data_IF_633115158555
#
_entry.id   IF_633115158555
#
_cell.length_a   1.000
_cell.length_b   1.000
_cell.length_c   1.000
_cell.angle_alpha   90.00
_cell.angle_beta   90.00
_cell.angle_gamma   90.00
#
_symmetry.space_group_name_H-M   'P 1'
#
loop_
_entity.id
_entity.type
_entity.pdbx_description
1 polymer ?
#
# COMPACT_ATOMS: atom_id res chain seq x y z
N UNK A 1 16.80 4.27 -19.87
CA UNK A 1 16.19 3.33 -18.63
C UNK A 1 14.65 3.82 -18.99
N UNK A 2 13.53 3.02 -18.30
CA UNK A 2 12.54 3.25 -18.30
C UNK A 2 12.06 4.01 -17.09
N UNK A 3 10.96 5.14 -17.02
CA UNK A 3 10.75 6.07 -16.51
C UNK A 3 10.14 5.01 -15.04
N UNK A 4 10.53 5.15 -13.54
CA UNK A 4 10.44 4.22 -12.15
C UNK A 4 9.70 5.17 -11.36
N UNK A 5 8.58 4.84 -10.65
CA UNK A 5 8.23 5.31 -9.28
C UNK A 5 8.37 4.04 -8.32
N UNK A 6 9.28 4.44 -7.14
CA UNK A 6 9.80 3.40 -6.25
C UNK A 6 9.15 4.01 -4.83
N UNK A 7 8.16 3.36 -4.46
CA UNK A 7 7.63 3.55 -3.28
C UNK A 7 8.02 2.82 -1.97
N UNK A 8 8.54 2.78 -0.89
CA UNK A 8 8.47 2.11 0.33
C UNK A 8 7.39 1.96 1.04
N UNK A 9 6.98 0.49 1.26
CA UNK A 9 5.76 -0.02 1.71
C UNK A 9 5.86 -0.51 3.29
N UNK A 10 5.47 0.13 4.36
CA UNK A 10 5.61 -0.42 5.81
C UNK A 10 4.84 -0.68 6.56
N UNK A 11 4.81 -1.79 6.88
CA UNK A 11 3.25 -2.34 7.58
C UNK A 11 3.55 -2.08 8.89
N UNK A 12 2.87 -2.67 9.76
CA UNK A 12 2.65 -2.94 11.48
C UNK A 12 4.14 -2.69 11.79
N UNK A 13 3.76 -1.42 12.66
CA UNK A 13 4.70 -0.84 13.53
C UNK A 13 4.66 -1.29 14.74
N UNK A 14 3.50 -1.37 15.74
CA UNK A 14 3.48 -1.57 16.99
C UNK A 14 4.11 -0.85 17.74
N UNK A 15 4.33 0.06 18.04
CA UNK A 15 5.20 1.03 19.00
C UNK A 15 4.54 1.10 19.99
N UNK A 16 5.19 0.47 21.13
CA UNK A 16 4.56 0.27 22.30
C UNK A 16 4.36 2.18 23.43
N UNK A 17 3.04 2.48 23.97
CA UNK A 17 3.09 3.67 24.18
C UNK A 17 4.38 3.81 25.39
N UNK A 18 4.38 5.19 25.38
CA UNK A 18 5.45 5.77 26.21
C UNK A 18 4.96 5.61 27.82
N UNK A 19 4.22 4.95 27.96
CA UNK A 19 3.71 5.12 29.63
C UNK A 19 3.69 6.17 30.45
N UNK A 20 2.98 7.32 30.59
CA UNK A 20 2.53 8.44 30.96
C UNK A 20 3.33 9.64 30.85
N UNK A 21 4.42 9.57 30.07
CA UNK A 21 5.16 10.48 29.49
C UNK A 21 5.06 11.19 28.25
N UNK A 22 3.90 12.29 27.85
CA UNK A 22 4.31 12.92 26.46
C UNK A 22 5.97 13.31 25.83
N UNK A 23 6.51 12.74 25.62
CA UNK A 23 7.67 12.88 24.84
C UNK A 23 7.93 12.74 23.39
N UNK A 24 8.71 13.40 23.05
CA UNK A 24 9.18 12.85 21.52
C UNK A 24 9.54 11.56 21.75
N UNK A 25 9.93 10.72 20.75
CA UNK A 25 10.37 9.14 21.36
C UNK A 25 11.98 9.36 20.43
N UNK A 26 12.95 9.61 21.57
CA UNK A 26 14.32 9.42 20.87
C UNK A 26 15.07 8.31 21.47
N UNK A 27 15.42 7.60 20.48
CA UNK A 27 16.34 6.08 21.17
C UNK A 27 17.21 6.06 22.15
N UNK A 28 17.64 7.43 22.55
CA UNK A 28 18.82 7.84 23.26
C UNK A 28 18.25 8.70 24.32
N UNK A 29 16.87 8.38 24.27
CA UNK A 29 16.01 9.29 26.11
C UNK A 29 16.01 8.73 27.44
N UNK A 30 16.24 8.50 27.81
CA UNK A 30 16.74 7.92 28.80
C UNK A 30 14.82 7.30 29.99
N UNK A 31 14.62 9.05 29.20
CA UNK A 31 13.13 8.81 30.01
C UNK A 31 12.08 8.13 29.36
N UNK A 32 11.91 7.72 28.74
CA UNK A 32 11.28 6.54 27.99
C UNK A 32 11.54 5.45 28.84
N UNK A 33 9.94 4.88 28.80
CA UNK A 33 9.52 3.14 29.52
C UNK A 33 10.71 2.16 28.81
N UNK A 34 10.54 1.40 29.65
CA UNK A 34 11.51 0.59 29.75
C UNK A 34 11.15 -0.07 28.22
N UNK A 35 9.37 -0.64 28.23
CA UNK A 35 9.50 -1.38 26.72
C UNK A 35 9.76 -0.70 25.97
N UNK A 36 9.18 0.60 25.66
CA UNK A 36 9.57 1.58 24.59
C UNK A 36 11.24 1.09 24.27
N UNK A 37 12.25 1.71 25.02
CA UNK A 37 13.13 1.74 24.79
C UNK A 37 13.84 0.40 24.55
N UNK A 38 13.49 -0.56 25.16
CA UNK A 38 13.67 -1.96 24.67
C UNK A 38 13.17 -2.72 23.21
N UNK A 39 12.24 -2.04 22.63
CA UNK A 39 11.69 -1.88 21.54
C UNK A 39 12.43 -1.55 20.79
N UNK A 40 12.76 0.04 20.41
CA UNK A 40 13.65 0.38 19.77
C UNK A 40 14.63 0.37 19.66
N UNK A 41 15.51 -0.55 20.52
CA UNK A 41 16.97 -1.33 20.68
C UNK A 41 16.95 -2.52 20.21
N UNK A 42 15.56 -3.03 19.97
CA UNK A 42 15.58 -4.38 19.02
C UNK A 42 15.91 -4.32 17.95
N UNK A 43 17.12 -5.70 17.35
CA UNK A 43 17.88 -5.46 16.48
C UNK A 43 16.87 -5.75 14.88
N UNK A 44 15.71 -6.19 15.06
CA UNK A 44 15.28 -6.52 13.90
C UNK A 44 14.35 -4.84 13.51
N UNK A 45 13.85 -3.97 14.50
CA UNK A 45 13.17 -2.80 13.69
C UNK A 45 14.04 -1.82 13.69
N UNK A 46 15.58 -1.82 14.11
CA UNK A 46 16.84 -0.82 14.24
C UNK A 46 17.13 -1.09 13.00
N UNK A 47 17.19 -2.33 12.52
CA UNK A 47 18.05 -2.96 10.99
C UNK A 47 16.85 -2.37 9.98
N UNK A 48 15.77 -2.74 10.23
CA UNK A 48 14.86 -2.12 8.80
C UNK A 48 15.06 -0.58 9.16
N UNK A 49 14.51 0.39 10.21
CA UNK A 49 14.43 1.83 9.87
C UNK A 49 15.62 2.35 8.97
N UNK A 50 17.01 1.14 9.89
CA UNK A 50 18.50 1.68 9.12
C UNK A 50 18.47 2.05 7.83
N UNK A 51 18.18 0.49 6.99
CA UNK A 51 17.63 0.13 5.60
C UNK A 51 16.83 1.00 4.94
N UNK A 52 15.71 1.73 5.84
CA UNK A 52 14.86 2.38 4.88
C UNK A 52 15.12 4.16 4.67
N UNK A 53 15.92 4.51 6.05
CA UNK A 53 16.99 5.59 5.64
C UNK A 53 17.54 5.84 4.99
N UNK A 54 18.65 4.64 4.50
CA UNK A 54 19.71 4.62 3.10
C UNK A 54 19.03 4.55 2.17
N UNK A 55 17.68 4.15 1.90
CA UNK A 55 16.89 3.87 0.79
C UNK A 55 16.43 5.44 0.49
N UNK A 56 16.57 6.17 1.68
CA UNK A 56 15.95 7.56 1.21
C UNK A 56 16.71 8.81 0.77
N UNK A 57 18.25 8.18 1.47
CA UNK A 57 19.63 8.90 1.26
C UNK A 57 19.71 8.42 0.03
N UNK A 58 19.36 7.41 -1.30
CA UNK A 58 19.73 6.96 -2.54
C UNK A 58 18.82 8.03 -3.26
N UNK A 59 18.46 9.11 -3.30
CA UNK A 59 17.34 9.64 -4.65
C UNK A 59 16.70 8.85 -4.86
N UNK A 60 16.61 7.81 -5.23
CA UNK A 60 15.33 7.45 -5.81
C UNK A 60 14.14 6.95 -5.32
N UNK A 61 13.57 7.37 -4.25
CA UNK A 61 12.52 6.97 -3.83
C UNK A 61 11.23 8.24 -3.57
N UNK A 62 10.35 7.94 -4.63
CA UNK A 62 9.68 8.83 -4.78
C UNK A 62 8.55 8.88 -4.02
N UNK A 63 8.36 8.02 -2.94
CA UNK A 63 7.15 7.77 -1.48
C UNK A 63 7.75 7.18 -0.66
N UNK A 64 6.81 7.28 0.49
CA UNK A 64 6.94 6.15 1.98
C UNK A 64 5.85 6.06 2.36
N UNK A 65 5.25 5.32 2.67
CA UNK A 65 3.74 4.65 2.86
C UNK A 65 3.72 3.99 3.92
N UNK A 66 2.88 3.83 5.34
CA UNK A 66 3.02 3.36 6.51
C UNK A 66 1.34 3.13 6.07
N UNK A 67 1.46 1.59 6.33
CA UNK A 67 -0.46 0.73 6.24
C UNK A 67 -0.98 0.68 7.22
N UNK A 68 -0.51 1.94 8.62
CA UNK A 68 -1.48 2.14 9.74
C UNK A 68 -0.67 0.72 10.73
N UNK A 69 -1.24 0.95 12.37
CA UNK A 69 -0.78 0.26 13.23
C UNK A 69 0.75 0.50 13.47
N UNK A 70 0.68 2.14 13.79
CA UNK A 70 1.56 2.75 14.09
C UNK A 70 1.98 2.55 15.60
N UNK A 71 0.94 2.20 16.43
CA UNK A 71 1.29 2.18 17.29
C UNK A 71 0.42 0.74 18.24
N UNK A 72 0.95 0.41 19.28
CA UNK A 72 0.54 -1.11 20.22
C UNK A 72 -0.91 -0.47 20.73
N UNK A 73 -1.30 0.52 21.50
CA UNK A 73 -2.57 0.87 21.61
C UNK A 73 -2.99 2.17 21.87
N UNK A 74 -4.29 2.65 20.93
CA UNK A 74 -4.23 3.70 20.65
C UNK A 74 -4.41 4.77 22.43
N UNK A 75 -3.30 5.37 22.26
CA UNK A 75 -3.14 6.08 23.75
C UNK A 75 -2.48 7.51 23.08
N UNK A 76 -2.26 8.54 23.61
CA UNK A 76 -1.75 9.97 23.52
C UNK A 76 -0.55 9.95 23.41
N UNK A 77 0.09 9.59 24.23
CA UNK A 77 1.54 9.28 24.68
C UNK A 77 2.07 8.47 23.33
N UNK A 78 1.37 7.09 23.14
CA UNK A 78 1.81 6.06 21.98
C UNK A 78 1.84 7.16 20.67
N UNK A 79 0.59 7.83 20.26
CA UNK A 79 0.85 8.54 18.94
C UNK A 79 1.61 9.48 18.63
N UNK A 80 2.35 10.50 19.54
CA UNK A 80 3.03 11.86 19.57
C UNK A 80 4.66 10.50 19.51
N UNK A 81 4.75 9.69 20.79
CA UNK A 81 5.86 8.78 20.56
C UNK A 81 5.99 8.36 18.96
N UNK A 82 5.41 7.36 18.55
CA UNK A 82 4.78 6.89 17.27
C UNK A 82 5.66 8.16 16.10
N UNK A 83 4.87 9.10 16.23
CA UNK A 83 5.06 10.14 15.28
C UNK A 83 6.43 10.72 14.59
N UNK A 84 7.10 11.22 16.59
CA UNK A 84 8.57 11.36 16.71
C UNK A 84 9.17 10.52 15.85
N UNK A 85 9.50 9.07 16.82
CA UNK A 85 10.20 8.09 16.21
C UNK A 85 10.43 7.70 14.54
N UNK A 86 9.70 8.04 14.05
CA UNK A 86 9.17 7.73 12.30
C UNK A 86 10.20 9.28 11.65
N UNK A 87 9.69 10.30 12.13
CA UNK A 87 9.84 11.73 11.85
C UNK A 87 11.25 11.99 12.08
N UNK A 88 11.97 11.28 13.36
CA UNK A 88 13.54 11.35 13.79
C UNK A 88 14.65 10.42 13.17
N UNK A 89 14.02 8.99 13.10
CA UNK A 89 14.47 7.78 12.52
C UNK A 89 14.68 8.12 10.95
N UNK A 90 13.94 8.47 10.01
CA UNK A 90 13.35 8.86 8.88
C UNK A 90 13.85 10.11 8.59
N UNK A 91 14.16 10.68 9.58
CA UNK A 91 14.48 12.39 8.99
C UNK A 91 13.13 12.64 8.40
N UNK A 92 12.38 12.30 8.54
CA UNK A 92 11.29 13.15 7.63
C UNK A 92 10.29 14.37 8.37
N UNK A 93 9.82 14.81 7.26
CA UNK A 93 8.61 15.95 8.07
C UNK A 93 9.34 17.43 7.62
N UNK A 94 8.96 18.64 8.23
CA UNK A 94 9.15 20.05 8.07
C UNK A 94 10.78 20.05 8.62
N UNK A 95 11.62 20.76 8.32
CA UNK A 95 12.85 21.40 8.46
C UNK A 95 13.82 20.04 8.66
N UNK A 96 13.67 18.34 8.39
CA UNK A 96 14.50 17.24 8.23
C UNK A 96 14.85 17.00 7.00
N UNK A 97 15.95 16.31 6.36
CA UNK A 97 16.92 15.82 5.37
C UNK A 97 15.79 15.45 4.11
N UNK A 98 15.07 14.60 4.71
CA UNK A 98 13.99 13.98 3.70
C UNK A 98 12.58 14.83 3.93
N UNK A 99 12.64 16.21 3.80
CA UNK A 99 11.36 16.94 3.89
C UNK A 99 10.46 17.06 2.55
N UNK A 100 10.94 16.78 1.05
CA UNK A 100 10.35 16.73 0.05
C UNK A 100 9.68 15.61 -0.36
N UNK A 101 10.29 14.20 0.62
CA UNK A 101 9.75 13.01 0.35
C UNK A 101 8.29 12.97 0.40
N UNK A 102 7.26 12.71 -0.41
CA UNK A 102 5.62 12.52 -0.08
C UNK A 102 5.82 11.44 1.24
N UNK A 103 4.36 10.96 1.85
CA UNK A 103 4.37 10.52 2.82
C UNK A 103 2.87 9.97 3.02
N UNK A 104 2.50 8.79 2.87
CA UNK A 104 1.26 8.26 2.55
C UNK A 104 1.25 7.68 4.26
N UNK A 105 0.20 8.01 5.11
CA UNK A 105 -0.05 7.39 6.62
C UNK A 105 -1.77 7.13 6.48
N UNK A 106 -1.99 5.91 6.49
CA UNK A 106 -3.22 5.10 6.77
C UNK A 106 -3.29 5.14 8.07
N UNK A 107 -4.88 4.79 8.90
CA UNK A 107 -4.92 4.63 10.23
C UNK A 107 -5.08 2.76 10.76
N UNK A 108 -4.29 2.47 11.38
CA UNK A 108 -4.78 0.76 11.43
C UNK A 108 -5.76 0.84 12.94
N UNK A 109 -6.39 -0.54 13.22
CA UNK A 109 -7.23 -0.30 14.38
C UNK A 109 -6.45 -0.48 15.53
N UNK A 110 -5.60 -0.51 15.60
CA UNK A 110 -4.41 0.11 16.54
C UNK A 110 -4.39 1.39 16.80
N UNK A 111 -4.29 1.90 16.02
CA UNK A 111 -4.12 3.82 15.96
C UNK A 111 -5.42 4.64 16.35
N UNK A 112 -6.50 3.96 16.94
CA UNK A 112 -7.31 4.59 17.46
C UNK A 112 -7.58 4.60 18.90
N UNK A 113 -7.73 6.30 19.10
CA UNK A 113 -8.13 6.75 20.80
C UNK A 113 -9.23 5.78 21.07
N UNK A 114 -8.66 4.81 22.06
CA UNK A 114 -10.05 4.06 22.77
C UNK A 114 -10.97 4.89 23.41
N UNK A 115 -10.81 5.71 24.26
CA UNK A 115 -11.34 6.45 25.14
C UNK A 115 -12.63 7.31 23.94
N UNK A 116 -12.30 8.13 23.15
CA UNK A 116 -12.64 8.86 21.89
C UNK A 116 -14.00 7.92 20.92
N UNK A 117 -13.24 6.30 21.15
CA UNK A 117 -14.28 5.73 19.83
C UNK A 117 -15.44 5.24 21.13
N UNK A 118 -15.49 5.55 22.13
CA UNK A 118 -16.49 5.78 23.01
C UNK A 118 -17.86 6.61 23.00
N UNK A 119 -16.71 7.82 22.47
CA UNK A 119 -18.05 8.62 21.88
C UNK A 119 -18.76 8.92 20.45
N UNK A 120 -19.85 9.76 20.77
CA UNK A 120 -20.75 9.33 19.57
C UNK A 120 -20.57 9.79 18.19
N UNK A 121 -19.37 10.76 17.82
CA UNK A 121 -18.40 11.07 17.08
C UNK A 121 -17.49 9.85 16.52
N UNK A 122 -17.86 9.42 15.31
CA UNK A 122 -17.20 8.52 14.86
C UNK A 122 -15.66 9.18 14.30
N UNK A 123 -14.84 10.32 13.74
CA UNK A 123 -14.23 10.76 13.74
C UNK A 123 -12.78 11.07 14.27
N UNK A 124 -13.81 11.69 15.98
CA UNK A 124 -12.84 12.15 16.98
C UNK A 124 -11.63 10.81 17.74
N UNK A 125 -12.09 9.59 17.58
CA UNK A 125 -11.03 9.22 17.54
C UNK A 125 -9.54 8.85 16.75
N UNK A 126 -9.83 9.61 15.78
CA UNK A 126 -8.30 9.26 15.04
C UNK A 126 -7.68 10.73 15.03
N UNK A 127 -8.67 11.84 15.78
CA UNK A 127 -7.77 13.30 15.68
C UNK A 127 -6.60 13.27 16.96
N UNK A 128 -5.94 12.41 17.77
CA UNK A 128 -4.73 12.37 18.38
C UNK A 128 -4.03 11.96 17.62
N UNK A 129 -3.70 10.71 16.93
CA UNK A 129 -2.52 10.60 15.89
C UNK A 129 -2.54 11.59 14.84
N UNK A 130 -3.70 12.09 14.37
CA UNK A 130 -3.50 12.91 13.13
C UNK A 130 -2.97 14.34 13.59
N UNK A 131 -3.40 14.81 15.14
CA UNK A 131 -2.46 15.90 15.63
C UNK A 131 -0.90 15.58 15.81
N UNK A 132 -0.84 14.06 16.29
CA UNK A 132 0.68 13.75 16.14
C UNK A 132 1.77 14.23 14.73
N UNK A 133 1.03 13.54 14.10
CA UNK A 133 1.56 13.36 12.83
C UNK A 133 1.64 14.94 12.04
N UNK A 134 0.69 15.46 12.11
CA UNK A 134 0.57 17.06 11.96
C UNK A 134 1.55 18.04 12.41
N UNK A 135 1.88 17.48 13.90
CA UNK A 135 3.25 17.91 14.84
C UNK A 135 4.67 17.70 14.20
N UNK A 136 4.53 16.67 13.73
CA UNK A 136 6.22 16.13 12.92
C UNK A 136 6.08 16.73 11.68
N UNK A 137 4.98 17.08 11.12
CA UNK A 137 5.26 17.08 9.27
C UNK A 137 4.79 16.14 8.38
N UNK A 138 4.67 15.22 9.11
CA UNK A 138 4.42 13.67 8.35
C UNK A 138 3.08 13.72 7.97
N UNK A 139 2.25 14.56 7.53
CA UNK A 139 0.82 14.76 6.67
C UNK A 139 -0.17 14.51 7.49
N UNK A 140 -0.82 14.15 6.94
CA UNK A 140 -2.92 13.81 7.30
C UNK A 140 -3.02 12.75 7.30
N UNK A 141 -4.48 11.85 7.96
CA UNK A 141 -4.74 11.56 7.84
C UNK A 141 -6.24 11.47 7.29
N UNK A 142 -6.34 10.66 6.29
CA UNK A 142 -7.65 9.83 6.06
C UNK A 142 -8.52 9.63 7.06
N UNK A 143 -9.68 10.60 7.40
CA UNK A 143 -10.48 10.17 8.31
C UNK A 143 -11.93 9.77 7.70
N UNK A 144 -12.69 10.52 7.59
CA UNK A 144 -14.17 10.35 6.96
C UNK A 144 -14.21 10.18 5.44
N UNK A 145 -13.11 10.95 4.81
CA UNK A 145 -12.83 10.58 3.34
C UNK A 145 -11.49 10.21 2.78
N UNK A 146 -11.29 9.94 1.73
CA UNK A 146 -10.10 9.54 1.11
C UNK A 146 -9.43 10.83 0.86
N UNK A 147 -7.73 10.62 0.91
CA UNK A 147 -7.01 11.85 0.38
C UNK A 147 -6.09 11.37 -0.84
N UNK A 148 -5.63 12.15 -1.50
CA UNK A 148 -4.43 11.47 -2.74
C UNK A 148 -3.41 12.30 -2.60
N UNK A 149 -2.47 11.66 -3.17
CA UNK A 149 -0.87 12.10 -2.91
C UNK A 149 -1.00 11.51 -4.71
N UNK A 150 -0.67 12.55 -5.40
CA UNK A 150 -0.22 12.78 -6.79
C UNK A 150 1.68 12.60 -7.10
N UNK A 151 1.94 11.53 -7.72
CA UNK A 151 3.75 11.03 -7.84
C UNK A 151 3.74 11.65 -9.40
N UNK A 152 4.45 12.10 -9.53
CA UNK A 152 5.01 11.73 -11.05
C UNK A 152 6.44 12.07 -11.90
N UNK A 153 7.43 11.08 -12.22
CA UNK A 153 8.38 11.32 -12.83
C UNK A 153 8.46 11.42 -14.21
N UNK A 154 9.02 12.83 -14.63
CA UNK A 154 8.71 12.52 -16.54
C UNK A 154 7.56 12.72 -17.18
N UNK A 155 6.64 11.52 -17.97
CA UNK A 155 5.34 11.36 -18.31
C UNK A 155 4.62 10.57 -17.55
N UNK A 156 5.49 9.85 -16.70
CA UNK A 156 4.63 8.79 -15.58
C UNK A 156 3.79 9.32 -14.45
N UNK A 157 2.98 8.88 -14.22
CA UNK A 157 2.29 9.36 -12.77
C UNK A 157 1.38 8.29 -12.25
N UNK A 158 1.42 8.48 -11.14
CA UNK A 158 0.89 7.93 -10.44
C UNK A 158 -0.48 8.66 -9.27
N UNK A 159 -1.62 8.54 -8.56
CA UNK A 159 -2.08 8.90 -7.84
C UNK A 159 -2.59 8.04 -6.85
N UNK A 160 -1.75 8.63 -5.77
CA UNK A 160 -2.03 7.73 -4.53
C UNK A 160 -3.18 7.96 -3.34
N UNK A 161 -4.68 6.80 -3.22
CA UNK A 161 -5.51 6.90 -2.91
C UNK A 161 -5.07 6.40 -0.81
N UNK A 162 -5.46 7.31 -0.15
CA UNK A 162 -5.46 7.13 0.87
C UNK A 162 -6.47 6.94 1.82
N UNK A 163 -6.74 5.38 2.31
CA UNK A 163 -8.05 4.91 2.56
C UNK A 163 -8.34 4.88 3.97
N UNK A 164 -9.56 5.24 5.26
CA UNK A 164 -9.18 5.08 6.44
C UNK A 164 -10.61 3.54 6.08
N UNK A 165 -9.91 2.59 6.99
CA UNK A 165 -10.26 1.40 6.45
C UNK A 165 -10.81 0.69 8.00
N UNK A 166 -10.30 1.58 8.89
CA UNK A 166 -10.62 1.77 10.44
C UNK A 166 -12.22 2.21 10.77
N UNK A 167 -12.64 3.03 10.01
CA UNK A 167 -13.89 4.07 10.18
C UNK A 167 -15.07 3.14 11.15
N UNK A 168 -15.21 1.98 11.00
CA UNK A 168 -15.81 0.84 11.65
C UNK A 168 -15.14 0.93 12.79
N UNK A 169 -14.15 0.74 13.25
CA UNK A 169 -13.53 0.11 14.39
C UNK A 169 -13.88 0.91 15.29
N UNK A 170 -14.26 0.33 16.89
CA UNK A 170 -14.74 0.85 17.85
C UNK A 170 -16.22 1.12 18.14
N UNK A 171 -16.85 1.27 16.68
CA UNK A 171 -18.16 1.84 16.45
C UNK A 171 -19.50 1.00 17.23
N UNK A 172 -20.32 1.71 17.50
CA UNK A 172 -21.49 0.45 17.93
C UNK A 172 -22.80 0.56 16.92
N UNK A 173 -22.38 1.13 15.77
CA UNK A 173 -23.16 1.73 14.29
C UNK A 173 -24.29 0.33 14.19
N UNK A 174 -23.14 -0.80 14.33
CA UNK A 174 -23.98 -2.32 14.03
C UNK A 174 -24.99 -2.46 14.65
N UNK A 175 -25.35 -1.95 15.68
CA UNK A 175 -26.69 -2.23 16.56
C UNK A 175 -27.87 -1.16 15.79
N UNK A 176 -29.07 -1.69 15.19
CA UNK A 176 -30.05 -0.99 14.31
C UNK A 176 -30.45 0.12 15.44
N UNK A 177 -30.53 1.30 14.81
CA UNK A 177 -30.67 2.43 15.58
C UNK A 177 -31.58 2.45 16.71
N UNK A 178 -32.78 1.79 16.48
CA UNK A 178 -34.14 1.62 16.94
C UNK A 178 -34.09 0.70 18.29
N UNK A 179 -33.06 0.07 18.37
CA UNK A 179 -32.89 -1.12 19.32
C UNK A 179 -31.18 -0.65 20.06
N UNK A 180 -30.37 0.43 19.37
CA UNK A 180 -28.98 0.84 20.12
C UNK A 180 -29.09 1.13 21.58
N UNK A 181 -30.65 1.96 22.04
CA UNK A 181 -30.75 2.53 23.36
C UNK A 181 -30.64 1.34 24.29
N UNK A 182 -31.44 0.06 24.20
CA UNK A 182 -31.80 -0.65 24.75
C UNK A 182 -30.98 -2.03 25.23
N UNK A 183 -30.23 -2.37 23.83
CA UNK A 183 -29.24 -3.13 23.29
C UNK A 183 -27.74 -2.75 24.07
N UNK A 184 -27.64 -1.36 24.14
CA UNK A 184 -26.30 -0.75 23.66
C UNK A 184 -26.39 -0.65 25.73
N UNK A 185 -27.48 -0.58 26.64
CA UNK A 185 -27.71 -0.16 27.81
C UNK A 185 -27.52 -1.47 28.45
N UNK A 186 -28.16 -2.37 28.07
CA UNK A 186 -28.02 -4.05 28.20
C UNK A 186 -26.65 -4.27 28.39
N UNK A 187 -25.65 -4.47 27.13
CA UNK A 187 -24.27 -3.80 27.08
C UNK A 187 -23.77 -3.42 28.11
N UNK A 188 -24.04 -2.21 28.38
CA UNK A 188 -23.43 -1.71 29.35
C UNK A 188 -23.15 -2.14 30.60
N UNK A 189 -24.30 -2.60 31.04
CA UNK A 189 -24.70 -3.21 32.25
C UNK A 189 -24.55 -4.50 32.77
N UNK A 190 -23.68 -5.42 31.65
CA UNK A 190 -23.44 -6.72 31.64
C UNK A 190 -21.79 -6.44 31.92
N UNK A 191 -21.28 -5.23 31.13
CA UNK A 191 -19.66 -4.62 30.95
C UNK A 191 -19.49 -4.41 32.39
N UNK A 192 -20.25 -3.16 33.31
CA UNK A 192 -20.26 -3.03 34.48
C UNK A 192 -19.80 -4.40 35.42
N UNK A 193 -20.50 -5.27 35.93
CA UNK A 193 -20.32 -6.52 36.74
C UNK A 193 -19.31 -7.37 36.40
N UNK A 194 -19.24 -7.53 35.04
CA UNK A 194 -18.40 -8.51 33.92
C UNK A 194 -16.92 -8.89 34.71
N UNK A 195 -16.17 -10.28 34.32
CA UNK A 195 -14.89 -10.75 34.65
C UNK A 195 -14.58 -9.57 33.49
N UNK A 196 -13.09 -9.01 33.99
CA UNK A 196 -12.32 -7.95 33.64
C UNK A 196 -11.80 -8.56 31.99
N UNK A 197 -11.74 -9.90 32.03
CA UNK A 197 -10.51 -10.62 30.81
C UNK A 197 -11.81 -10.36 29.67
N UNK A 198 -13.33 -11.06 30.04
CA UNK A 198 -14.22 -11.07 29.28
C UNK A 198 -14.90 -9.30 28.58
N UNK A 199 -14.77 -8.22 29.61
CA UNK A 199 -14.65 -7.03 29.28
C UNK A 199 -14.11 -6.40 28.61
N UNK A 200 -12.31 -6.77 28.70
CA UNK A 200 -11.24 -6.96 27.47
C UNK A 200 -11.87 -7.39 26.22
N UNK A 201 -12.15 -8.11 26.45
CA UNK A 201 -12.12 -9.19 24.90
C UNK A 201 -13.06 -8.46 24.11
N UNK A 202 -14.51 -8.21 24.48
CA UNK A 202 -15.63 -7.34 23.95
C UNK A 202 -15.03 -6.50 23.55
N UNK A 203 -14.45 -5.27 24.08
CA UNK A 203 -13.96 -4.08 23.85
C UNK A 203 -12.84 -4.67 22.42
N UNK A 204 -11.89 -5.30 22.55
CA UNK A 204 -11.01 -5.56 21.69
C UNK A 204 -11.77 -5.95 20.41
N UNK A 205 -13.01 -7.30 20.26
CA UNK A 205 -14.01 -7.05 19.17
C UNK A 205 -14.58 -5.76 18.38
N UNK A 206 -15.08 -5.01 19.12
CA UNK A 206 -15.28 -3.80 18.70
C UNK A 206 -14.15 -2.87 17.99
N UNK A 207 -13.15 -2.76 18.39
CA UNK A 207 -12.05 -2.45 17.53
C UNK A 207 -11.55 -3.09 16.01
N UNK A 208 -12.02 -4.30 15.68
CA UNK A 208 -11.70 -5.36 14.85
C UNK A 208 -13.05 -5.26 14.01
N UNK A 209 -13.79 -4.39 13.33
CA UNK A 209 -14.98 -4.08 12.96
C UNK A 209 -14.49 -3.05 11.94
N UNK A 210 -13.35 -3.64 11.10
CA UNK A 210 -13.32 -2.80 9.67
C UNK A 210 -14.11 -2.29 8.90
N UNK A 211 -14.51 -1.22 8.49
CA UNK A 211 -15.12 -0.72 7.27
C UNK A 211 -14.75 0.49 7.15
N UNK A 212 -14.97 1.08 5.65
CA UNK A 212 -14.56 2.81 5.05
C UNK A 212 -16.15 3.29 5.26
N UNK A 213 -15.57 4.68 5.36
CA UNK A 213 -17.40 5.29 5.20
C UNK A 213 -17.80 5.41 3.59
N UNK A 214 -19.17 5.84 4.01
CA UNK A 214 -19.46 6.13 2.36
C UNK A 214 -18.96 6.73 1.54
N UNK A 215 -19.02 8.19 2.24
CA UNK A 215 -18.09 9.39 2.01
C UNK A 215 -17.03 8.63 1.20
N UNK A 216 -15.69 7.70 1.79
CA UNK A 216 -14.74 7.34 1.48
C UNK A 216 -14.53 6.50 0.24
N UNK A 217 -15.59 5.69 0.27
CA UNK A 217 -15.92 4.97 -0.94
C UNK A 217 -16.26 5.86 -2.21
N UNK A 218 -17.18 6.73 -2.06
CA UNK A 218 -17.64 7.74 -3.05
C UNK A 218 -16.65 8.67 -3.51
N UNK A 219 -15.35 9.19 -2.80
CA UNK A 219 -14.51 9.75 -3.24
C UNK A 219 -13.23 9.07 -3.72
N UNK A 220 -13.44 7.90 -3.10
CA UNK A 220 -12.52 7.06 -4.20
C UNK A 220 -12.78 6.36 -5.09
N UNK A 221 -14.04 6.18 -5.77
CA UNK A 221 -14.78 6.23 -6.86
C UNK A 221 -15.03 7.33 -7.36
N UNK A 222 -15.09 8.56 -7.41
CA UNK A 222 -14.68 9.61 -8.04
C UNK A 222 -13.48 9.34 -8.60
N UNK A 223 -12.33 9.73 -7.73
CA UNK A 223 -11.19 9.49 -8.69
C UNK A 223 -10.55 8.40 -9.67
N UNK A 224 -11.11 7.28 -8.94
CA UNK A 224 -10.44 5.98 -9.96
C UNK A 224 -11.64 6.36 -11.26
N UNK A 225 -12.72 6.95 -11.57
CA UNK A 225 -13.25 7.51 -12.82
C UNK A 225 -13.11 9.11 -13.37
N UNK A 226 -12.53 9.69 -12.30
CA UNK A 226 -11.90 11.03 -13.38
C UNK A 226 -10.81 10.97 -13.35
N UNK A 227 -9.71 9.92 -13.14
CA UNK A 227 -8.21 10.10 -12.93
C UNK A 227 -8.17 9.77 -14.34
N UNK A 228 -7.17 10.16 -15.41
CA UNK A 228 -6.68 9.84 -16.53
C UNK A 228 -6.05 8.53 -16.92
N UNK A 229 -6.54 7.77 -17.65
CA UNK A 229 -6.14 5.94 -18.17
C UNK A 229 -4.30 5.90 -17.94
N UNK A 230 -4.02 7.32 -18.43
CA UNK A 230 -2.12 6.63 -18.06
C UNK A 230 -1.70 6.90 -16.75
N UNK A 231 -2.75 7.60 -15.58
CA UNK A 231 -2.07 7.64 -14.48
C UNK A 231 -2.47 6.37 -13.80
N UNK A 232 -2.02 5.82 -13.02
CA UNK A 232 -2.17 4.54 -12.48
C UNK A 232 -2.48 5.21 -11.07
N UNK A 233 -3.59 4.41 -10.98
CA UNK A 233 -4.17 3.95 -9.49
C UNK A 233 -3.76 3.37 -8.48
N UNK A 234 -3.46 4.03 -7.33
CA UNK A 234 -2.71 2.83 -6.28
C UNK A 234 -3.01 3.17 -4.83
N UNK A 235 -4.28 2.23 -4.31
CA UNK A 235 -5.17 2.67 -3.22
C UNK A 235 -4.40 2.08 -2.23
N UNK A 236 -4.12 2.67 -0.59
CA UNK A 236 -3.64 2.18 0.03
C UNK A 236 -4.79 2.19 1.30
N UNK A 237 -5.04 1.34 2.52
CA UNK A 237 -5.42 1.05 3.32
C UNK A 237 -4.87 0.08 3.98
N UNK A 238 -5.29 0.09 5.72
CA UNK A 238 -4.67 -0.90 6.47
C UNK A 238 -5.37 -2.26 6.43
N UNK A 239 -6.69 -2.11 6.28
CA UNK A 239 -7.65 -4.04 6.14
C UNK A 239 -7.09 -4.29 4.76
N UNK A 240 -7.31 -5.51 4.44
CA UNK A 240 -7.15 -6.29 3.13
C UNK A 240 -8.74 -6.16 2.27
N UNK A 241 -8.73 -5.89 1.37
CA UNK A 241 -9.64 -6.38 0.52
C UNK A 241 -10.15 -7.99 0.03
N UNK A 242 -9.63 -8.24 -0.05
CA UNK A 242 -9.76 -9.79 -0.06
C UNK A 242 -9.79 -10.37 0.80
N UNK A 243 -10.52 -12.06 1.11
CA UNK A 243 -10.71 -12.91 1.56
C UNK A 243 -9.03 -13.22 2.22
N UNK A 244 -9.27 -13.55 3.66
CA UNK A 244 -8.02 -14.03 4.18
C UNK A 244 -7.37 -15.38 4.16
N UNK A 245 -6.58 -15.83 3.95
CA UNK A 245 -6.18 -17.53 3.01
C UNK A 245 -6.15 -18.00 4.58
N UNK A 246 -5.89 -18.06 5.71
CA UNK A 246 -6.12 -18.25 7.40
C UNK A 246 -7.49 -18.29 7.42
N UNK A 247 -7.87 -19.10 8.03
CA UNK A 247 -9.76 -19.20 7.99
C UNK A 247 -9.59 -18.81 9.66
N UNK A 248 -9.86 -17.68 10.29
CA UNK A 248 -9.96 -17.25 11.42
C UNK A 248 -11.53 -17.37 11.68
N UNK A 249 -11.65 -18.28 12.83
CA UNK A 249 -13.28 -18.44 13.26
C UNK A 249 -13.04 -17.59 14.12
N UNK A 250 -12.66 -16.21 13.84
CA UNK A 250 -12.94 -14.35 14.89
C UNK A 250 -14.16 -14.21 13.87
N UNK A 251 -15.00 -13.73 14.64
CA UNK A 251 -15.79 -12.15 14.02
C UNK A 251 -15.24 -11.42 13.79
N UNK A 252 -15.70 -10.98 12.59
CA UNK A 252 -14.52 -9.48 12.06
C UNK A 252 -13.31 -9.18 11.97
N UNK A 253 -12.47 -9.68 11.06
CA UNK A 253 -11.25 -10.07 10.80
C UNK A 253 -11.67 -9.80 9.43
N UNK A 254 -12.58 -9.39 8.94
CA UNK A 254 -13.05 -8.85 7.36
C UNK A 254 -13.23 -7.54 7.34
N UNK A 255 -12.76 -6.40 6.56
CA UNK A 255 -13.18 -5.62 6.10
C UNK A 255 -14.90 -5.86 5.42
N UNK A 256 -16.19 -5.07 6.40
CA UNK A 256 -17.40 -5.34 6.40
C UNK A 256 -18.17 -5.03 4.56
N UNK A 257 -17.58 -3.94 3.88
CA UNK A 257 -17.89 -3.38 3.09
C UNK A 257 -16.74 -3.70 1.70
N UNK A 258 -15.98 -4.54 2.11
CA UNK A 258 -14.91 -4.96 1.42
C UNK A 258 -15.72 -5.36 -0.44
N UNK A 259 -16.81 -5.97 -0.13
CA UNK A 259 -17.33 -6.34 -1.20
C UNK A 259 -17.68 -5.59 -2.13
N UNK A 260 -18.44 -3.99 -1.56
CA UNK A 260 -18.73 -2.69 -2.71
C UNK A 260 -17.66 -2.12 -2.67
N UNK A 261 -16.85 -1.97 -2.27
CA UNK A 261 -15.45 -1.17 -2.94
C UNK A 261 -14.06 -1.99 -4.01
N UNK A 262 -14.79 -3.29 -3.87
CA UNK A 262 -13.76 -4.15 -4.64
C UNK A 262 -14.99 -4.25 -6.07
N UNK A 263 -16.22 -4.00 -5.85
CA UNK A 263 -16.68 -4.12 -7.09
C UNK A 263 -16.82 -2.91 -7.92
N UNK A 264 -16.85 -1.92 -7.36
CA UNK A 264 -16.20 -0.50 -8.16
C UNK A 264 -14.96 -0.11 -8.19
N UNK A 265 -14.05 -0.65 -7.88
CA UNK A 265 -12.61 -0.56 -8.04
C UNK A 265 -12.62 -1.37 -9.38
N UNK A 266 -13.71 -2.63 -9.29
CA UNK A 266 -13.25 -3.50 -10.95
C UNK A 266 -14.48 -2.18 -12.43
N UNK A 267 -14.94 -1.99 -11.62
CA UNK A 267 -15.67 -1.01 -12.76
C UNK A 267 -15.16 -0.22 -13.33
N UNK A 268 -14.24 0.31 -12.46
CA UNK A 268 -13.06 1.28 -13.07
C UNK A 268 -12.29 1.22 -14.13
N UNK A 269 -12.67 -0.49 -15.13
CA UNK A 269 -11.74 -0.59 -15.99
C UNK A 269 -10.33 -0.35 -16.37
N UNK A 270 -9.81 -0.30 -15.12
CA UNK A 270 -7.77 0.18 -15.43
C UNK A 270 -7.42 -0.70 -14.38
N UNK A 271 -6.08 -1.29 -14.29
CA UNK A 271 -5.84 -1.87 -13.27
C UNK A 271 -5.14 -0.91 -11.77
N UNK A 272 -5.71 -1.26 -11.19
CA UNK A 272 -5.05 -1.06 -9.37
C UNK A 272 -4.43 -2.03 -8.86
N UNK A 273 -3.30 -0.59 -7.90
CA UNK A 273 -2.79 -1.28 -6.99
C UNK A 273 -3.41 -1.32 -5.62
N UNK A 274 -3.57 -2.02 -4.96
CA UNK A 274 -4.32 -1.97 -3.44
C UNK A 274 -3.00 -2.50 -2.56
N UNK A 275 -2.57 -1.56 -1.70
CA UNK A 275 -1.47 -1.93 -0.77
C UNK A 275 -1.96 -2.03 0.92
N UNK A 276 -2.08 -2.62 1.73
CA UNK A 276 -1.96 -2.47 2.96
C UNK A 276 -1.59 -3.34 4.00
N UNK A 277 -1.79 -4.00 5.12
CA UNK A 277 -1.13 -4.30 6.40
C UNK A 277 -1.47 -5.34 6.66
N UNK A 278 -1.89 -5.05 8.41
CA UNK A 278 -2.98 -6.09 9.04
C UNK A 278 -2.54 -7.01 9.17
N UNK A 279 -2.94 -8.04 8.28
CA UNK A 279 -2.11 -9.40 8.25
C UNK A 279 -0.81 -10.15 8.36
N UNK A 280 0.11 -9.39 8.60
CA UNK A 280 1.17 -9.17 8.63
C UNK A 280 2.36 -10.46 8.09
N UNK A 281 2.05 -10.93 7.22
CA UNK A 281 1.67 -12.09 6.31
C UNK A 281 2.17 -10.44 5.09
N UNK A 282 2.71 -11.21 3.84
CA UNK A 282 2.72 -10.42 2.33
C UNK A 282 2.64 -11.48 1.40
N UNK A 283 0.92 -11.74 0.99
CA UNK A 283 0.33 -12.58 -0.13
C UNK A 283 0.19 -11.65 -1.24
N UNK A 284 0.68 -11.69 -2.31
CA UNK A 284 0.48 -11.01 -3.42
C UNK A 284 -0.81 -11.55 -4.34
N UNK A 285 -2.05 -10.96 -4.03
CA UNK A 285 -2.97 -11.73 -4.80
C UNK A 285 -3.85 -10.66 -6.14
N UNK A 286 -4.01 -11.45 -7.00
CA UNK A 286 -4.85 -10.89 -7.99
C UNK A 286 -6.40 -11.51 -8.44
N UNK A 287 -7.14 -10.20 -8.30
CA UNK A 287 -8.50 -10.19 -8.96
C UNK A 287 -8.56 -9.96 -9.99
N UNK A 288 -9.46 -10.50 -11.03
CA UNK A 288 -10.14 -9.98 -12.22
C UNK A 288 -10.92 -10.68 -12.60
N UNK A 289 -11.87 -9.93 -13.34
CA UNK A 289 -13.09 -10.04 -14.35
C UNK A 289 -12.92 -10.34 -15.24
N UNK A 290 -13.60 -11.16 -16.22
CA UNK A 290 -13.95 -11.28 -17.68
C UNK A 290 -13.81 -10.18 -18.44
N UNK A 291 -14.29 -9.11 -18.22
CA UNK A 291 -14.29 -7.73 -19.09
C UNK A 291 -13.52 -6.86 -18.34
N UNK A 292 -13.10 -6.82 -16.94
CA UNK A 292 -12.18 -5.92 -16.80
C UNK A 292 -10.75 -6.24 -16.71
N UNK A 293 -10.06 -5.03 -15.62
CA UNK A 293 -8.89 -5.13 -15.57
C UNK A 293 -8.28 -5.81 -14.25
N UNK A 294 -7.21 -5.51 -13.65
CA UNK A 294 -7.19 -6.33 -12.49
C UNK A 294 -6.78 -5.46 -11.27
N UNK A 295 -7.48 -5.97 -10.13
CA UNK A 295 -7.17 -5.32 -8.89
C UNK A 295 -6.31 -6.23 -7.94
N UNK A 296 -4.70 -5.70 -7.77
CA UNK A 296 -3.71 -6.30 -7.48
C UNK A 296 -3.43 -6.07 -5.65
N UNK A 297 -3.46 -6.75 -4.61
CA UNK A 297 -3.52 -6.51 -3.80
C UNK A 297 -2.39 -6.92 -2.86
N UNK A 298 -1.35 -6.37 -2.61
CA UNK A 298 0.10 -6.54 -2.26
C UNK A 298 -0.11 -6.01 -0.63
N UNK A 299 -0.04 -6.98 0.06
CA UNK A 299 0.26 -7.13 1.78
C UNK A 299 1.68 -6.09 2.54
N UNK A 300 1.59 -5.69 2.90
CA UNK A 300 3.31 -5.52 3.85
C UNK A 300 3.59 -6.31 4.64
N UNK A 301 4.37 -6.95 5.11
CA UNK A 301 5.11 -7.74 6.59
C UNK A 301 5.13 -6.90 7.77
N UNK A 302 4.42 -7.03 8.61
CA UNK A 302 5.45 -6.52 9.86
C UNK A 302 6.85 -5.80 10.21
N UNK A 303 6.64 -4.48 10.58
CA UNK A 303 7.80 -3.75 9.93
C UNK A 303 9.31 -4.47 10.65
N UNK A 304 8.93 -5.19 11.76
CA UNK A 304 9.92 -5.88 12.72
C UNK A 304 10.86 -7.29 11.90
N UNK A 305 9.21 -7.87 10.79
CA UNK A 305 9.69 -8.49 9.96
C UNK A 305 10.42 -8.12 8.38
N UNK A 306 10.21 -6.90 8.14
CA UNK A 306 10.44 -6.05 7.22
C UNK A 306 9.50 -4.94 6.44
N UNK A 307 9.93 -5.16 5.04
CA UNK A 307 9.09 -3.96 4.29
C UNK A 307 9.04 -4.72 2.78
N UNK A 308 8.22 -4.06 1.96
CA UNK A 308 8.60 -4.07 0.58
C UNK A 308 9.21 -2.50 -0.04
N UNK A 309 10.27 -2.72 -0.44
CA UNK A 309 10.24 -1.84 -2.42
C UNK A 309 8.80 -1.92 -3.59
N UNK A 310 8.27 -1.07 -4.14
CA UNK A 310 7.41 -1.38 -4.61
C UNK A 310 7.91 -0.27 -5.96
N UNK A 311 8.52 -1.32 -7.30
CA UNK A 311 8.72 0.03 -8.07
C UNK A 311 7.56 -0.01 -9.57
N UNK A 312 7.31 0.71 -9.83
CA UNK A 312 6.32 1.04 -10.46
C UNK A 312 6.87 1.21 -12.04
N UNK A 313 6.70 0.45 -13.34
CA UNK A 313 7.68 0.60 -14.03
C UNK A 313 7.06 1.23 -15.15
N UNK A 314 7.13 2.05 -16.15
CA UNK A 314 6.38 2.42 -17.13
C UNK A 314 6.93 2.80 -18.32
N UNK A 315 6.21 2.82 -19.60
CA UNK A 315 6.81 3.23 -20.63
C UNK A 315 6.96 4.84 -20.76
N UNK A 316 8.06 4.68 -22.16
CA UNK A 316 8.43 6.01 -22.23
C UNK A 316 7.66 6.96 -22.52
N UNK A 317 6.34 6.58 -22.84
CA UNK A 317 5.28 7.54 -23.04
C UNK A 317 4.34 7.75 -22.02
N UNK A 318 4.79 6.78 -20.57
CA UNK A 318 4.21 6.89 -19.25
C UNK A 318 2.88 6.03 -18.99
N UNK A 319 2.73 5.14 -19.93
CA UNK A 319 1.81 4.20 -19.32
C UNK A 319 1.93 3.45 -18.54
N UNK A 320 1.20 3.08 -17.37
CA UNK A 320 2.12 1.92 -16.58
C UNK A 320 1.98 0.57 -17.55
N UNK A 321 3.48 -0.41 -17.49
CA UNK A 321 3.61 -1.66 -17.41
C UNK A 321 3.71 -2.36 -16.68
N UNK A 322 4.37 -2.33 -15.10
CA UNK A 322 4.67 -3.95 -14.45
C UNK A 322 4.66 -2.88 -12.96
N UNK A 323 4.17 -3.82 -12.12
CA UNK A 323 4.32 -3.44 -10.66
C UNK A 323 5.66 -4.47 -9.94
N UNK A 324 6.93 -4.40 -9.76
CA UNK A 324 7.51 -4.93 -9.07
C UNK A 324 7.92 -4.92 -7.76
N UNK A 325 7.22 -5.84 -6.87
CA UNK A 325 7.34 -6.19 -5.43
C UNK A 325 8.86 -6.62 -5.33
N UNK A 326 9.53 -6.05 -4.41
CA UNK A 326 11.06 -6.16 -3.79
C UNK A 326 10.86 -6.52 -2.20
N UNK A 327 10.78 -7.91 -1.67
CA UNK A 327 10.97 -7.73 -0.35
C UNK A 327 11.91 -7.53 -0.01
N UNK A 328 12.45 -6.94 1.35
CA UNK A 328 13.02 -6.65 2.26
C UNK A 328 13.12 -7.78 3.35
N UNK A 329 13.46 -8.94 3.40
CA UNK A 329 13.28 -9.51 4.80
C UNK A 329 14.35 -10.20 5.57
N UNK A 330 14.11 -10.33 6.93
CA UNK A 330 15.27 -11.54 7.72
C UNK A 330 15.31 -12.43 6.84
N UNK A 331 16.79 -12.98 7.04
CA UNK A 331 16.64 -14.42 6.59
C UNK A 331 16.69 -15.18 8.15
N UNK A 332 17.54 -16.60 8.14
CA UNK A 332 17.13 -17.37 8.76
C UNK A 332 18.83 -17.10 10.37
N UNK A 333 19.12 -16.43 9.11
CA UNK A 333 20.66 -15.89 10.23
C UNK A 333 20.41 -14.56 10.82
N UNK A 334 19.42 -13.75 10.41
CA UNK A 334 19.03 -12.45 11.13
C UNK A 334 19.28 -11.46 10.41
N UNK A 335 19.76 -11.74 9.23
CA UNK A 335 20.53 -10.35 8.45
C UNK A 335 19.64 -9.88 7.77
N UNK A 336 19.41 -8.95 7.10
CA UNK A 336 17.89 -7.83 6.47
C UNK A 336 18.50 -8.24 5.44
N UNK A 337 18.23 -8.35 4.25
CA UNK A 337 18.30 -9.08 3.13
C UNK A 337 16.87 -8.72 2.36
N UNK A 338 17.36 -8.80 1.17
CA UNK A 338 16.43 -8.04 -0.63
C UNK A 338 16.42 -9.78 -1.22
N UNK A 339 14.81 -9.88 -1.16
CA UNK A 339 14.21 -11.43 -1.65
C UNK A 339 14.32 -10.89 -3.10
N UNK A 340 14.54 -12.09 -3.87
CA UNK A 340 13.95 -12.11 -5.29
C UNK A 340 12.67 -11.10 -5.48
N UNK A 341 12.75 -10.46 -6.66
CA UNK A 341 11.98 -9.56 -7.51
C UNK A 341 10.63 -10.30 -7.71
N UNK A 342 9.46 -9.87 -7.43
CA UNK A 342 8.14 -10.26 -8.05
C UNK A 342 8.08 -9.51 -8.89
N UNK A 343 7.13 -10.22 -10.12
CA UNK A 343 6.82 -9.15 -11.12
C UNK A 343 5.33 -9.39 -11.29
N UNK A 344 4.61 -8.16 -11.31
CA UNK A 344 3.09 -8.40 -11.69
C UNK A 344 2.92 -7.06 -12.97
N UNK A 345 2.31 -7.61 -13.93
CA UNK A 345 1.88 -7.11 -15.05
C UNK A 345 1.09 -6.33 -14.86
N UNK A 346 0.86 -4.78 -15.45
CA UNK A 346 -0.02 -4.02 -15.29
C UNK A 346 -1.02 -3.81 -16.40
N UNK A 347 -0.32 -4.54 -17.57
CA UNK A 347 -1.31 -4.34 -18.74
C UNK A 347 -2.65 -5.44 -18.62
N UNK A 348 -3.70 -4.72 -18.60
CA UNK A 348 -4.69 -5.53 -18.80
C UNK A 348 -5.28 -6.83 -19.61
N UNK A 349 -4.89 -7.91 -19.69
CA UNK A 349 -5.55 -9.10 -20.61
C UNK A 349 -6.89 -8.26 -22.22
N UNK A 350 -7.27 -7.31 -21.59
CA UNK A 350 -8.37 -7.00 -22.49
C UNK A 350 -7.44 -5.59 -23.73
N UNK A 351 -6.44 -5.02 -23.10
CA UNK A 351 -5.82 -4.47 -24.39
C UNK A 351 -5.12 -5.72 -25.39
N UNK A 352 -4.19 -7.11 -24.39
CA UNK A 352 -3.74 -7.57 -25.51
C UNK A 352 -4.50 -8.64 -26.71
N UNK A 353 -5.95 -8.54 -26.35
CA UNK A 353 -7.08 -9.08 -27.52
C UNK A 353 -7.42 -7.63 -28.55
N UNK A 354 -7.69 -6.10 -27.78
CA UNK A 354 -7.83 -5.26 -28.70
C UNK A 354 -6.95 -4.94 -29.53
N UNK A 355 -5.79 -4.99 -29.02
CA UNK A 355 -4.49 -4.22 -29.79
C UNK A 355 -4.15 -5.56 -31.10
N UNK A 356 -4.39 -5.47 -32.05
CA UNK A 356 -4.06 -6.20 -33.10
C UNK A 356 -2.87 -6.28 -33.68
N UNK A 357 -2.28 -5.14 -33.85
CA UNK A 357 -0.57 -4.82 -33.80
C UNK A 357 0.15 -5.19 -32.50
N UNK A 358 -0.23 -5.35 -31.34
CA UNK A 358 0.70 -6.36 -29.92
C UNK A 358 0.40 -7.80 -30.35
N UNK A 359 -0.96 -8.02 -30.81
CA UNK A 359 -1.15 -9.71 -31.47
C UNK A 359 -0.03 -10.02 -32.10
N UNK A 360 0.12 -9.26 -33.15
CA UNK A 360 0.61 -9.79 -34.99
C UNK A 360 2.55 -9.63 -34.13
N UNK A 361 2.91 -8.49 -33.17
CA UNK A 361 4.37 -8.93 -32.93
C UNK A 361 4.62 -9.90 -32.14
N UNK A 362 3.94 -10.23 -31.45
CA UNK A 362 3.96 -11.05 -30.19
C UNK A 362 3.83 -12.94 -31.28
N UNK A 363 2.72 -13.04 -32.20
CA UNK A 363 2.71 -13.98 -33.31
C UNK A 363 4.16 -14.05 -33.98
N UNK A 364 4.67 -13.07 -34.11
CA UNK A 364 6.20 -13.08 -35.14
C UNK A 364 7.03 -13.42 -33.97
N UNK A 365 7.38 -13.22 -32.56
CA UNK A 365 8.21 -13.78 -32.08
C UNK A 365 8.02 -15.19 -31.37
N UNK A 366 6.68 -15.20 -31.30
CA UNK A 366 6.49 -17.03 -31.32
C UNK A 366 7.03 -18.04 -32.43
N UNK A 367 6.87 -17.22 -33.34
CA UNK A 367 7.34 -17.92 -34.66
C UNK A 367 9.30 -17.99 -35.01
N UNK A 368 9.65 -16.48 -34.32
CA UNK A 368 10.90 -16.73 -35.07
C UNK A 368 11.96 -17.01 -33.79
N UNK A 369 11.26 -16.99 -32.09
CA UNK A 369 11.85 -17.62 -31.08
C UNK A 369 12.88 -16.38 -30.48
N UNK A 370 13.66 -16.10 -31.54
CA UNK A 370 14.51 -15.22 -31.14
C UNK A 370 14.92 -14.07 -32.55
N UNK A 371 15.50 -12.82 -32.16
CA UNK A 371 16.07 -12.04 -33.39
C UNK A 371 16.62 -10.87 -32.45
N UNK A 372 17.01 -10.18 -33.51
CA UNK A 372 17.64 -8.87 -33.39
C UNK A 372 16.38 -7.80 -33.84
N UNK A 373 17.08 -6.61 -32.88
CA UNK A 373 16.03 -5.57 -32.81
C UNK A 373 16.00 -5.09 -34.31
N UNK A 374 17.34 -4.88 -35.21
CA UNK A 374 16.93 -4.53 -36.80
C UNK A 374 16.39 -5.30 -37.16
N UNK A 375 16.79 -6.51 -37.28
CA UNK A 375 15.73 -7.64 -38.10
C UNK A 375 14.16 -7.45 -37.42
N UNK A 376 13.83 -7.69 -36.71
CA UNK A 376 12.39 -7.27 -36.02
C UNK A 376 11.85 -5.92 -36.79
N UNK A 377 12.30 -5.04 -36.45
CA UNK A 377 12.00 -3.63 -37.19
C UNK A 377 11.86 -3.44 -38.99
N UNK A 378 12.37 -4.72 -39.35
CA UNK A 378 12.32 -4.55 -40.89
C UNK A 378 11.10 -5.46 -41.24
N UNK A 379 11.09 -6.83 -40.17
CA UNK A 379 10.22 -7.47 -41.16
C UNK A 379 8.66 -7.05 -40.46
N UNK A 380 8.73 -6.49 -38.78
CA UNK A 380 7.40 -5.99 -38.15
C UNK A 380 7.30 -4.30 -39.13
N UNK A 381 7.66 -3.79 -39.48
CA UNK A 381 7.43 -2.22 -40.05
C UNK A 381 6.05 -2.07 -40.40
N UNK A 382 5.41 -2.94 -41.25
CA UNK A 382 3.94 -3.03 -42.18
C UNK A 382 3.03 -2.84 -40.91
N UNK A 383 3.24 -3.58 -39.62
CA UNK A 383 2.47 -3.40 -38.78
C UNK A 383 1.86 -2.49 -38.00
N UNK A 384 2.73 -1.53 -38.03
CA UNK A 384 2.52 0.22 -37.45
C UNK A 384 3.15 1.28 -38.95
N UNK A 385 2.23 1.49 -39.84
CA UNK A 385 2.61 2.40 -40.86
C UNK A 385 3.15 3.49 -40.45
N UNK A 386 2.57 3.92 -39.52
CA UNK A 386 3.13 5.50 -38.35
C UNK A 386 3.52 4.90 -37.51
N UNK A 387 4.83 5.85 -37.08
CA UNK A 387 5.32 6.08 -35.86
C UNK A 387 6.30 4.28 -35.43
N UNK A 388 6.34 3.30 -37.30
CA UNK A 388 6.59 2.24 -36.59
C UNK A 388 8.21 1.62 -35.72
N UNK A 389 8.93 2.00 -35.58
CA UNK A 389 10.00 2.43 -34.31
C UNK A 389 9.48 2.37 -32.73
N UNK A 390 9.01 3.31 -32.76
CA UNK A 390 8.26 3.65 -31.28
C UNK A 390 6.76 2.68 -31.07
N UNK A 391 6.34 2.88 -31.70
CA UNK A 391 5.06 1.27 -31.92
C UNK A 391 5.63 0.07 -31.43
N UNK A 392 6.78 -0.61 -32.13
CA UNK A 392 6.98 -1.13 -32.22
C UNK A 392 7.96 -1.40 -31.05
N UNK A 393 8.81 -0.51 -30.73
CA UNK A 393 9.64 -0.72 -29.32
C UNK A 393 8.22 -1.12 -27.96
N UNK A 394 7.26 0.33 -28.19
CA UNK A 394 6.15 -0.07 -26.90
C UNK A 394 5.40 -1.43 -26.78
N UNK A 395 5.57 -2.07 -27.88
CA UNK A 395 4.89 -3.52 -27.90
C UNK A 395 5.76 -4.32 -27.10
N UNK A 396 7.12 -4.02 -27.60
CA UNK A 396 8.13 -5.24 -26.74
C UNK A 396 7.88 -4.77 -25.27
N UNK A 397 8.15 -3.55 -24.70
CA UNK A 397 8.30 -2.89 -23.83
C UNK A 397 6.58 -3.57 -22.98
N UNK A 398 5.70 -3.55 -23.67
CA UNK A 398 4.68 -3.98 -23.10
C UNK A 398 4.91 -5.85 -23.26
N UNK A 399 5.15 -6.62 -23.86
CA UNK A 399 5.17 -7.34 -23.91
C UNK A 399 6.58 -8.49 -22.94
N UNK A 400 7.49 -7.72 -22.74
CA UNK A 400 8.40 -7.68 -21.85
C UNK A 400 7.90 -7.36 -20.29
N UNK A 401 7.29 -6.85 -20.46
CA UNK A 401 6.60 -6.20 -18.69
C UNK A 401 5.41 -7.56 -18.23
N UNK A 402 4.64 -8.16 -19.63
CA UNK A 402 4.16 -8.82 -18.87
C UNK A 402 4.50 -10.80 -18.60
N UNK A 403 6.29 -10.76 -19.20
CA UNK A 403 7.44 -11.51 -18.93
C UNK A 403 6.68 -12.62 -20.52
N UNK A 404 6.68 -11.66 -21.46
CA UNK A 404 6.13 -12.93 -22.75
C UNK A 404 7.51 -12.71 -23.49
N UNK A 405 8.21 -11.68 -23.40
CA UNK A 405 9.73 -11.72 -23.84
C UNK A 405 10.30 -11.41 -23.12
N UNK A 406 11.56 -11.96 -23.33
CA UNK A 406 12.69 -11.44 -22.40
C UNK A 406 13.56 -10.30 -23.86
N UNK A 407 14.43 -9.76 -23.46
CA UNK A 407 15.33 -8.77 -24.31
C UNK A 407 16.28 -8.53 -22.96
N UNK A 408 17.29 -8.86 -24.38
CA UNK A 408 18.94 -8.79 -23.74
C UNK A 408 19.00 -7.29 -24.05
N UNK A 409 20.14 -7.01 -23.24
CA UNK A 409 20.52 -5.49 -23.61
C UNK A 409 19.87 -4.32 -23.36
N UNK A 410 18.45 -4.68 -22.82
CA UNK A 410 17.68 -3.76 -22.93
C UNK A 410 18.14 -2.44 -22.09
N UNK A 411 18.66 -2.24 -21.58
CA UNK A 411 19.17 -0.74 -20.63
C UNK A 411 20.32 -0.36 -22.00
N UNK A 412 20.58 -0.93 -22.67
CA UNK A 412 20.88 0.15 -24.13
C UNK A 412 19.95 0.68 -24.92
N UNK A 413 20.89 1.07 -26.49
CA UNK A 413 19.72 1.42 -27.21
C UNK A 413 19.26 0.25 -27.88
N UNK A 414 17.45 0.58 -28.57
CA UNK A 414 17.02 -0.72 -29.22
C UNK A 414 17.86 -1.18 -30.14
N UNK A 415 18.42 -0.73 -31.22
CA UNK A 415 19.50 -1.50 -32.08
C UNK A 415 20.70 -2.22 -31.41
N UNK A 416 20.69 -2.67 -29.72
CA UNK A 416 21.49 -3.90 -29.26
C UNK A 416 20.56 -4.83 -28.79
N UNK A 417 19.24 -4.21 -28.75
CA UNK A 417 18.30 -5.70 -28.04
C UNK A 417 18.39 -6.63 -29.29
N UNK A 418 18.37 -8.23 -28.08
CA UNK A 418 18.04 -9.31 -28.55
C UNK A 418 16.77 -10.12 -27.77
N UNK A 419 16.05 -9.92 -28.87
CA UNK A 419 14.18 -10.39 -28.38
C UNK A 419 14.17 -11.55 -28.57
N UNK A 420 13.54 -12.45 -27.28
CA UNK A 420 13.44 -13.68 -27.21
C UNK A 420 11.70 -13.99 -26.56
N UNK A 421 11.14 -14.83 -27.62
CA UNK A 421 9.24 -14.91 -26.74
C UNK A 421 10.13 -15.98 -25.59
N UNK A 422 9.41 -16.05 -24.43
CA UNK A 422 8.53 -17.03 -23.69
C UNK A 422 7.25 -17.82 -24.15
N UNK A 423 7.99 -19.07 -23.90
CA UNK A 423 6.92 -20.33 -24.21
C UNK A 423 6.37 -20.76 -22.69
#
# INVERSE_FOLDING_TARGET
MLPKLRLLQVGDLHLPSAAKKERPIDHKDRTFSVELRNMISRQPIKTVFKKLYQLLESSDVSSILFMGDLTDFGQLDGFRGGAAFIANALQLGNGRRHQATPIGVVPGNHDIDRELAKQPSMSAKFFPLNEALHSYGLGALPVERSMVVSLGVADARCDIILMNSCWGCGALEYIPEEFRKTIGAAIQDALKGGDPRVVKAYYDRQFDTPAFSDTCIADTVASATETPFDTLLLVVAHHNLLPQRMTRLAPYTELVNAGAIRASLLEAKRPILYLHGHIHTDPIEILSIPDGDCLVSISAPAAEAGFNVIEIVYTRAGAPLACHVIPWKFDQSGVLKQNPRLTVPLIGRRRRSLDQGLSQVYAYLLNVRQCYWDKFLSDCASFFPIETEARLQECIELLMADQSVLVENYEARPASWILEARI
#
